data_IF_034735560450
#
_entry.id   IF_034735560450
#
_cell.length_a   1.000
_cell.length_b   1.000
_cell.length_c   1.000
_cell.angle_alpha   90.00
_cell.angle_beta   90.00
_cell.angle_gamma   90.00
#
_symmetry.space_group_name_H-M   'P 1'
#
loop_
_entity.id
_entity.type
_entity.pdbx_description
1 polymer ?
#
# COMPACT_ATOMS: atom_id res chain seq x y z
N UNK A 1 4.72 3.09 -23.31
CA UNK A 1 4.77 3.98 -21.66
C UNK A 1 5.74 3.14 -21.16
N UNK A 2 6.90 3.58 -19.89
CA UNK A 2 7.44 3.23 -19.28
C UNK A 2 6.57 2.57 -18.29
N UNK A 3 7.11 0.82 -17.88
CA UNK A 3 7.04 0.01 -17.18
C UNK A 3 7.20 -0.24 -15.82
N UNK A 4 6.30 0.20 -14.88
CA UNK A 4 6.88 0.03 -13.25
C UNK A 4 6.44 -0.79 -12.74
N UNK A 5 6.84 -1.93 -11.93
CA UNK A 5 6.65 -3.04 -11.26
C UNK A 5 6.89 -2.88 -10.03
N UNK A 6 6.35 -3.23 -8.83
CA UNK A 6 6.61 -3.50 -7.60
C UNK A 6 7.03 -4.86 -7.37
N UNK A 7 8.32 -4.41 -7.05
CA UNK A 7 8.88 -5.95 -6.59
C UNK A 7 8.78 -6.50 -5.56
N UNK A 8 8.52 -5.49 -4.65
CA UNK A 8 8.22 -5.81 -3.28
C UNK A 8 7.13 -4.79 -2.74
N UNK A 9 5.74 -5.20 -1.95
CA UNK A 9 5.03 -4.54 -1.28
C UNK A 9 4.48 -5.04 0.28
N UNK A 10 4.69 -4.71 0.87
CA UNK A 10 3.78 -4.56 2.51
C UNK A 10 2.85 -3.77 2.97
N UNK A 11 1.92 -4.35 3.25
CA UNK A 11 0.58 -3.72 3.70
C UNK A 11 0.46 -3.72 4.97
N UNK A 12 0.15 -2.48 5.56
CA UNK A 12 -0.33 -3.04 7.46
C UNK A 12 -1.41 -2.19 7.48
N UNK A 13 -2.33 -2.89 7.82
CA UNK A 13 -4.00 -2.52 7.98
C UNK A 13 -3.68 -2.82 10.05
N UNK A 14 -4.25 -1.61 10.19
CA UNK A 14 -4.08 -1.61 11.63
C UNK A 14 -5.67 -0.73 12.07
N UNK A 15 -5.91 -1.83 12.91
CA UNK A 15 -7.65 -1.63 13.33
C UNK A 15 -7.11 -0.75 14.77
N UNK A 16 -7.92 0.23 14.86
CA UNK A 16 -7.76 1.15 15.88
C UNK A 16 -8.83 0.71 16.92
N UNK A 17 -8.67 1.02 18.03
CA UNK A 17 -10.33 1.22 18.96
C UNK A 17 -10.58 2.52 19.12
N UNK A 18 -9.99 3.16 18.24
CA UNK A 18 -10.67 4.93 18.58
C UNK A 18 -10.91 5.07 17.49
N UNK A 19 -11.70 4.36 16.58
CA UNK A 19 -12.74 4.44 15.49
C UNK A 19 -12.02 4.96 14.23
N UNK A 20 -10.63 4.52 14.00
CA UNK A 20 -10.26 4.96 12.65
C UNK A 20 -9.01 3.00 12.13
N UNK A 21 -8.91 3.14 10.76
CA UNK A 21 -8.15 2.34 10.22
C UNK A 21 -7.05 2.59 9.99
N UNK A 22 -5.46 2.43 10.30
CA UNK A 22 -4.74 3.15 9.90
C UNK A 22 -3.95 2.17 8.79
N UNK A 23 -3.90 2.56 7.18
CA UNK A 23 -3.06 1.89 6.37
C UNK A 23 -1.73 2.70 6.49
N UNK A 24 -0.48 1.56 5.87
CA UNK A 24 0.75 1.69 5.76
C UNK A 24 1.42 1.04 4.90
N UNK A 25 2.00 1.31 3.52
CA UNK A 25 2.06 0.66 2.36
C UNK A 25 3.88 1.00 2.22
N UNK A 26 4.64 -0.32 2.65
CA UNK A 26 5.57 -0.35 2.32
C UNK A 26 5.90 -0.60 0.89
N UNK A 27 6.74 0.46 -0.39
CA UNK A 27 6.55 0.03 -1.41
C UNK A 27 8.02 -0.25 -2.35
N UNK A 28 8.54 -1.00 -2.85
CA UNK A 28 9.49 -1.35 -3.79
C UNK A 28 9.50 -1.52 -5.06
N UNK A 29 9.45 -0.35 -5.55
CA UNK A 29 9.26 -0.22 -7.30
C UNK A 29 10.69 -0.22 -8.02
N UNK A 30 10.48 -0.88 -9.19
CA UNK A 30 11.45 -1.16 -10.30
C UNK A 30 11.39 -0.61 -11.86
N UNK A 31 11.72 0.45 -12.11
CA UNK A 31 11.49 1.15 -14.01
C UNK A 31 11.98 -0.57 -14.62
N UNK A 32 10.78 -1.22 -15.44
CA UNK A 32 11.15 -2.44 -15.99
C UNK A 32 11.42 -2.22 -17.44
N UNK A 33 11.88 -1.04 -17.97
CA UNK A 33 12.32 -0.41 -19.08
C UNK A 33 13.49 -0.69 -19.33
N UNK A 34 14.71 -0.20 -20.52
CA UNK A 34 15.63 0.15 -21.10
C UNK A 34 16.77 0.65 -19.64
N UNK A 35 18.19 -0.05 -19.68
CA UNK A 35 18.57 0.67 -18.38
C UNK A 35 19.44 1.41 -19.05
N UNK A 36 19.41 2.66 -17.81
CA UNK A 36 20.16 3.91 -18.45
C UNK A 36 21.93 3.70 -18.04
N UNK A 37 22.65 4.01 -19.14
CA UNK A 37 23.73 4.25 -18.98
C UNK A 37 24.48 5.65 -18.49
N UNK A 38 25.49 5.26 -17.33
CA UNK A 38 25.70 6.49 -16.60
C UNK A 38 25.08 7.06 -15.55
N UNK A 39 25.43 8.53 -14.81
CA UNK A 39 25.20 9.00 -13.96
C UNK A 39 23.81 10.09 -14.47
N UNK A 40 23.18 10.62 -13.49
CA UNK A 40 21.66 11.31 -13.55
C UNK A 40 22.40 12.76 -13.22
N UNK A 41 21.95 13.22 -14.09
CA UNK A 41 22.31 14.65 -14.35
C UNK A 41 20.39 15.29 -14.39
N UNK A 42 20.55 16.00 -13.42
CA UNK A 42 19.28 17.16 -13.79
C UNK A 42 19.51 17.82 -14.26
N UNK A 43 20.72 18.79 -14.56
CA UNK A 43 20.90 19.72 -15.43
C UNK A 43 20.38 19.37 -17.15
N UNK A 44 21.41 18.10 -17.31
CA UNK A 44 21.22 17.57 -18.59
C UNK A 44 19.36 16.63 -18.68
N UNK A 45 19.08 16.56 -17.71
CA UNK A 45 17.54 16.05 -17.80
C UNK A 45 16.28 17.44 -18.28
N UNK A 46 17.13 18.50 -18.03
CA UNK A 46 16.19 19.57 -18.20
C UNK A 46 16.16 20.53 -19.94
N UNK A 47 17.53 20.06 -19.64
CA UNK A 47 17.83 20.93 -21.18
C UNK A 47 17.93 20.11 -22.29
N UNK A 48 17.97 18.79 -22.23
CA UNK A 48 17.42 17.71 -22.74
C UNK A 48 16.02 17.06 -22.92
N UNK A 49 15.00 17.82 -23.64
CA UNK A 49 14.01 17.33 -24.32
C UNK A 49 13.95 15.64 -24.93
N UNK A 50 14.99 14.94 -24.37
CA UNK A 50 15.59 13.78 -25.01
C UNK A 50 14.10 12.69 -24.11
N UNK A 51 14.06 11.99 -25.77
CA UNK A 51 13.10 10.70 -25.72
C UNK A 51 13.65 9.70 -24.33
N UNK A 52 14.39 10.18 -23.73
CA UNK A 52 14.69 9.48 -22.64
C UNK A 52 13.12 8.64 -21.92
N UNK A 53 12.85 7.28 -21.59
CA UNK A 53 11.52 7.61 -21.00
C UNK A 53 12.09 7.07 -19.54
N UNK A 54 11.51 8.12 -18.80
CA UNK A 54 11.58 8.25 -17.23
C UNK A 54 10.01 8.69 -17.14
N UNK A 55 9.68 7.67 -15.47
CA UNK A 55 8.83 7.74 -14.95
C UNK A 55 9.02 9.16 -13.87
N UNK A 56 8.00 10.69 -14.03
CA UNK A 56 8.34 11.58 -13.15
C UNK A 56 7.37 11.59 -11.94
N UNK A 57 6.11 10.99 -12.57
CA UNK A 57 4.92 10.94 -11.55
C UNK A 57 3.65 9.75 -12.14
N UNK A 58 3.16 9.21 -10.99
CA UNK A 58 2.54 8.05 -11.06
C UNK A 58 0.94 8.92 -10.27
N UNK A 59 0.02 7.61 -10.80
CA UNK A 59 -1.43 8.62 -9.85
C UNK A 59 -1.64 7.35 -9.19
N UNK A 60 -1.87 7.07 -7.84
CA UNK A 60 -2.48 6.19 -6.72
C UNK A 60 -4.10 6.33 -6.56
N UNK A 61 -4.57 5.77 -6.56
CA UNK A 61 -6.16 5.80 -6.31
C UNK A 61 -6.46 5.29 -4.68
N UNK A 62 -6.86 5.84 -3.62
CA UNK A 62 -7.19 6.06 -2.73
C UNK A 62 -8.98 5.51 -2.17
N UNK A 63 -9.18 4.81 -1.38
CA UNK A 63 -10.53 5.00 -0.64
C UNK A 63 -11.00 6.31 -0.82
N UNK A 64 -12.30 6.51 -1.20
CA UNK A 64 -12.97 7.72 -1.11
C UNK A 64 -12.78 8.50 0.51
N UNK A 65 -12.97 7.56 1.12
CA UNK A 65 -12.96 8.12 2.64
C UNK A 65 -11.41 8.40 3.51
N UNK A 66 -10.18 8.03 2.28
CA UNK A 66 -9.08 8.14 3.07
C UNK A 66 -8.71 9.60 3.34
N UNK A 67 -7.97 9.63 4.68
CA UNK A 67 -7.53 11.00 5.11
C UNK A 67 -6.51 11.26 5.82
N UNK A 68 -5.74 12.02 6.10
CA UNK A 68 -4.36 11.86 6.54
C UNK A 68 -2.95 11.30 5.80
N UNK A 69 -3.67 11.49 4.33
CA UNK A 69 -2.39 10.99 3.40
C UNK A 69 -1.48 11.52 3.84
N UNK A 70 -0.30 10.31 3.85
CA UNK A 70 1.50 10.99 3.51
C UNK A 70 2.26 10.19 2.60
N UNK A 71 3.14 10.51 2.44
CA UNK A 71 3.83 10.27 1.56
C UNK A 71 5.31 10.00 1.89
N UNK A 72 6.23 9.22 1.46
CA UNK A 72 7.69 9.68 2.12
C UNK A 72 9.22 8.27 1.56
N UNK A 73 10.39 8.99 1.62
CA UNK A 73 10.95 8.53 0.77
C UNK A 73 12.28 7.56 1.95
N UNK A 74 13.30 6.87 1.97
CA UNK A 74 14.22 6.80 3.18
C UNK A 74 14.92 8.05 3.23
N UNK A 75 15.01 9.50 2.42
CA UNK A 75 15.62 10.56 2.88
C UNK A 75 14.55 11.60 3.81
N UNK A 76 13.23 11.66 3.50
CA UNK A 76 12.00 12.04 3.86
C UNK A 76 10.77 12.12 3.65
N UNK A 77 9.86 13.17 3.94
CA UNK A 77 8.59 13.31 4.01
C UNK A 77 8.57 13.85 2.37
N UNK A 78 7.29 13.73 1.35
CA UNK A 78 7.43 13.98 0.08
C UNK A 78 6.34 14.80 -0.03
N UNK A 79 6.26 15.97 -0.31
CA UNK A 79 5.11 16.51 -0.69
C UNK A 79 4.04 16.11 -1.98
N UNK A 80 2.95 15.56 -1.18
CA UNK A 80 2.24 15.09 -2.02
C UNK A 80 0.73 16.55 -2.68
N UNK A 81 1.43 17.22 -3.85
CA UNK A 81 1.32 18.34 -4.36
C UNK A 81 -0.13 18.20 -5.11
N UNK A 82 -0.26 17.05 -5.51
CA UNK A 82 -1.71 17.17 -6.20
C UNK A 82 -2.86 15.64 -5.46
N UNK A 83 -3.41 16.43 -4.95
CA UNK A 83 -4.28 15.17 -4.58
C UNK A 83 -6.08 15.37 -4.25
N UNK A 84 -6.94 14.62 -5.39
CA UNK A 84 -7.95 15.31 -6.28
C UNK A 84 -9.00 14.56 -5.11
N UNK A 85 -9.97 14.86 -4.87
CA UNK A 85 -10.93 14.00 -4.11
C UNK A 85 -12.25 13.97 -5.58
N UNK A 86 -11.96 12.39 -5.71
CA UNK A 86 -13.03 11.87 -6.53
C UNK A 86 -14.66 11.63 -6.30
N UNK A 87 -15.17 11.06 -6.69
CA UNK A 87 -17.02 10.79 -6.06
C UNK A 87 -16.71 9.56 -6.00
N UNK A 88 -15.45 8.98 -5.74
CA UNK A 88 -15.89 7.11 -5.52
C UNK A 88 -14.08 6.84 -5.14
N UNK A 89 -13.31 7.68 -5.06
CA UNK A 89 -11.84 7.77 -4.51
C UNK A 89 -10.95 9.28 -4.27
N UNK A 90 -9.67 9.12 -3.73
CA UNK A 90 -8.84 9.53 -3.75
C UNK A 90 -8.06 9.76 -4.82
N UNK A 91 -7.55 10.67 -5.76
CA UNK A 91 -6.57 10.80 -6.68
C UNK A 91 -5.49 11.18 -5.80
N UNK A 92 -4.24 10.33 -6.06
CA UNK A 92 -3.22 11.12 -5.42
C UNK A 92 -1.85 10.97 -6.59
N UNK A 93 -1.19 12.26 -6.78
CA UNK A 93 -0.49 12.09 -7.46
C UNK A 93 1.11 12.12 -7.49
N UNK A 94 1.90 10.70 -7.40
CA UNK A 94 3.22 10.77 -6.39
C UNK A 94 4.56 11.15 -7.55
N UNK A 95 4.71 11.88 -7.00
CA UNK A 95 6.12 12.44 -7.55
C UNK A 95 7.19 12.12 -7.12
N UNK A 96 8.08 10.85 -7.50
CA UNK A 96 9.38 10.42 -6.88
C UNK A 96 10.66 11.64 -6.66
N UNK A 97 10.98 11.73 -6.05
CA UNK A 97 12.23 12.60 -5.58
C UNK A 97 13.11 12.77 -6.72
N UNK A 98 13.22 11.92 -7.46
CA UNK A 98 14.24 11.57 -8.50
C UNK A 98 13.21 11.00 -9.46
N UNK A 99 13.31 11.18 -11.33
CA UNK A 99 12.71 10.97 -12.17
C UNK A 99 13.40 8.84 -11.85
N UNK A 100 12.56 8.36 -12.71
CA UNK A 100 13.02 6.88 -12.43
C UNK A 100 13.18 6.87 -14.07
N UNK A 101 13.89 6.20 -14.37
CA UNK A 101 15.08 6.00 -15.21
C UNK A 101 14.97 4.09 -15.28
N UNK A 102 14.95 4.00 -16.87
CA UNK A 102 14.97 2.04 -16.64
C UNK A 102 16.44 1.63 -15.99
N UNK A 103 15.65 0.60 -15.15
CA UNK A 103 16.61 -0.32 -14.10
C UNK A 103 16.58 0.39 -12.95
N UNK A 104 15.96 1.49 -12.36
CA UNK A 104 16.21 2.24 -11.29
C UNK A 104 15.13 1.80 -10.33
N UNK A 105 15.70 1.75 -9.28
CA UNK A 105 14.82 1.02 -8.10
C UNK A 105 14.06 2.26 -7.20
N UNK A 106 12.86 2.34 -6.54
CA UNK A 106 12.59 3.39 -5.74
C UNK A 106 11.71 2.79 -4.60
N UNK A 107 11.92 3.60 -2.95
CA UNK A 107 11.42 2.99 -2.15
C UNK A 107 10.61 3.88 -1.21
N UNK A 108 9.32 3.37 -1.63
CA UNK A 108 8.13 5.04 -0.18
C UNK A 108 7.27 4.18 0.29
N UNK A 109 6.94 5.05 1.09
CA UNK A 109 5.63 4.88 1.95
C UNK A 109 4.41 5.45 1.47
N UNK A 110 3.70 5.17 1.51
CA UNK A 110 2.17 5.89 1.42
C UNK A 110 1.36 5.31 2.36
N UNK A 111 0.94 6.22 3.32
CA UNK A 111 0.02 6.19 4.68
C UNK A 111 -0.96 7.21 4.18
N UNK A 112 -2.43 6.26 5.23
CA UNK A 112 -3.05 6.77 5.26
C UNK A 112 -4.43 6.51 6.13
N UNK A 113 -5.64 6.93 6.68
CA UNK A 113 -6.79 6.75 7.53
C UNK A 113 -8.18 6.75 6.85
N UNK A 114 -8.96 5.70 7.11
CA UNK A 114 -10.13 5.29 6.48
C UNK A 114 -10.85 5.27 8.15
N UNK A 115 -12.37 5.66 8.19
CA UNK A 115 -13.24 5.19 9.44
C UNK A 115 -13.37 3.93 9.57
N UNK A 116 -13.39 3.79 10.78
CA UNK A 116 -13.50 2.06 10.66
C UNK A 116 -15.10 1.60 10.20
N UNK A 117 -16.22 2.60 10.60
CA UNK A 117 -17.22 1.74 10.55
C UNK A 117 -17.92 1.75 8.88
N UNK A 118 -16.68 2.21 8.18
CA UNK A 118 -17.16 1.56 6.44
C UNK A 118 -16.65 0.33 5.88
N UNK A 119 -16.05 -0.10 6.95
CA UNK A 119 -15.05 -1.54 6.70
C UNK A 119 -15.50 -2.26 7.73
N UNK A 120 -15.74 -2.33 9.12
CA UNK A 120 -15.79 -3.35 10.62
C UNK A 120 -17.73 -3.56 10.53
N UNK A 121 -17.85 -4.63 10.18
CA UNK A 121 -18.77 -5.07 10.17
C UNK A 121 -19.07 -6.04 11.83
N UNK A 122 -20.44 -6.08 12.31
CA UNK A 122 -20.67 -6.81 13.70
C UNK A 122 -21.93 -7.46 14.04
N UNK A 123 -22.04 -8.55 14.32
CA UNK A 123 -23.31 -9.39 14.90
C UNK A 123 -23.19 -9.85 16.50
N UNK A 124 -23.17 -8.92 17.12
CA UNK A 124 -23.25 -9.53 18.24
C UNK A 124 -21.57 -9.25 18.89
N UNK A 125 -21.17 -10.10 19.50
CA UNK A 125 -19.59 -10.43 19.83
C UNK A 125 -19.11 -10.15 18.82
N UNK A 126 -19.25 -11.03 17.53
CA UNK A 126 -18.55 -11.31 16.42
C UNK A 126 -18.35 -10.44 15.39
N UNK A 127 -17.05 -10.16 14.56
CA UNK A 127 -17.38 -8.78 13.95
C UNK A 127 -16.46 -9.44 12.68
N UNK A 128 -16.60 -8.64 11.47
CA UNK A 128 -15.87 -8.89 10.39
C UNK A 128 -15.01 -7.64 9.84
N UNK A 129 -13.98 -8.00 9.44
CA UNK A 129 -13.70 -6.83 8.62
C UNK A 129 -13.41 -7.18 7.00
N UNK A 130 -13.86 -6.17 5.69
CA UNK A 130 -14.10 -6.62 4.66
C UNK A 130 -13.36 -5.21 4.36
N UNK A 131 -12.62 -5.10 3.45
CA UNK A 131 -11.72 -3.62 2.37
C UNK A 131 -10.85 -4.93 1.68
N UNK A 132 -10.32 -4.21 0.72
CA UNK A 132 -9.10 -4.34 -0.58
C UNK A 132 -8.18 -5.25 0.34
N UNK A 133 -7.54 -6.00 -0.02
CA UNK A 133 -6.31 -6.61 -0.06
C UNK A 133 -5.30 -6.35 -0.53
N UNK A 134 -5.77 -5.79 -1.68
CA UNK A 134 -4.69 -4.76 -2.37
C UNK A 134 -5.74 -3.61 -3.44
N UNK A 135 -4.98 -2.37 -2.83
CA UNK A 135 -5.83 -1.45 -3.81
C UNK A 135 -4.62 -1.10 -5.08
N UNK A 136 -5.10 -0.20 -5.78
CA UNK A 136 -4.62 0.70 -7.17
C UNK A 136 -3.51 1.42 -6.76
N UNK A 137 -2.14 1.05 -7.12
CA UNK A 137 -0.95 1.82 -6.98
C UNK A 137 -0.70 2.65 -8.06
N UNK A 138 -0.48 2.14 -9.43
CA UNK A 138 -0.63 2.82 -10.58
C UNK A 138 -1.38 1.99 -11.99
N UNK A 139 -1.34 2.50 -12.56
CA UNK A 139 -1.97 1.83 -13.92
C UNK A 139 -0.69 0.75 -14.64
N UNK A 140 -2.01 -0.27 -14.87
CA UNK A 140 -0.85 -1.55 -15.44
C UNK A 140 0.08 -1.97 -14.09
N UNK A 141 -0.60 -2.17 -13.08
CA UNK A 141 0.21 -2.72 -11.53
C UNK A 141 0.58 -3.96 -11.78
N UNK A 142 1.71 -4.11 -11.80
CA UNK A 142 2.22 -5.90 -11.23
C UNK A 142 2.89 -5.60 -9.60
N UNK A 143 2.81 -6.26 -8.61
CA UNK A 143 3.23 -6.79 -7.75
C UNK A 143 3.59 -7.94 -7.55
N UNK A 144 4.99 -8.33 -7.34
CA UNK A 144 5.83 -9.77 -7.52
C UNK A 144 5.48 -10.45 -5.78
N UNK A 145 5.85 -9.52 -5.11
CA UNK A 145 5.82 -10.15 -3.66
C UNK A 145 5.30 -9.13 -3.03
N UNK A 146 4.09 -9.95 -2.32
CA UNK A 146 2.82 -9.35 -1.27
C UNK A 146 3.19 -9.73 0.26
N UNK A 147 2.82 -9.00 1.13
CA UNK A 147 2.49 -9.22 2.37
C UNK A 147 1.59 -8.40 2.92
N UNK A 148 0.42 -8.72 3.37
CA UNK A 148 -0.54 -8.14 3.96
C UNK A 148 -0.47 -8.68 5.80
N UNK A 149 -0.07 -7.40 6.47
CA UNK A 149 -0.73 -7.69 8.44
C UNK A 149 -1.47 -6.86 8.48
N UNK A 150 -2.15 -7.57 8.97
CA UNK A 150 -3.79 -6.90 9.93
C UNK A 150 -3.09 -7.01 11.50
N UNK A 151 -3.21 -6.01 11.79
CA UNK A 151 -3.23 -5.56 13.23
C UNK A 151 -4.12 -5.49 14.20
N UNK A 152 -4.86 -6.45 14.89
CA UNK A 152 -6.15 -6.14 15.36
C UNK A 152 -6.01 -5.63 17.15
N UNK A 153 -7.22 -5.10 17.38
CA UNK A 153 -7.35 -4.26 18.97
C UNK A 153 -6.76 -5.68 19.96
N UNK A 154 -6.04 -5.45 20.81
CA UNK A 154 -5.83 -5.81 22.09
C UNK A 154 -6.99 -6.61 22.69
N UNK A 155 -6.92 -7.60 23.35
CA UNK A 155 -7.88 -9.09 23.19
C UNK A 155 -8.46 -9.67 22.10
N UNK A 156 -8.15 -9.23 20.99
CA UNK A 156 -8.72 -9.72 20.12
C UNK A 156 -8.77 -11.14 19.96
N UNK A 157 -9.76 -12.33 19.49
CA UNK A 157 -9.67 -13.53 19.09
C UNK A 157 -9.71 -13.62 17.65
N UNK A 158 -8.55 -14.18 17.08
CA UNK A 158 -8.88 -14.33 15.21
C UNK A 158 -9.38 -15.30 15.13
N UNK A 159 -10.50 -15.29 13.45
CA UNK A 159 -10.98 -16.06 13.30
C UNK A 159 -10.64 -16.79 12.37
N UNK A 160 -11.76 -16.99 11.17
CA UNK A 160 -11.59 -16.93 9.69
C UNK A 160 -10.95 -16.06 8.85
N UNK A 161 -9.97 -16.57 8.47
CA UNK A 161 -9.88 -14.91 6.81
C UNK A 161 -10.25 -16.09 5.62
N UNK A 162 -10.56 -15.08 4.52
CA UNK A 162 -11.37 -15.58 3.48
C UNK A 162 -10.58 -14.58 2.62
N UNK A 163 -10.00 -14.91 1.23
CA UNK A 163 -9.35 -14.45 0.62
C UNK A 163 -9.71 -14.35 -0.41
N UNK A 164 -9.82 -13.15 -1.47
CA UNK A 164 -10.95 -13.26 -3.31
C UNK A 164 -9.83 -14.52 -3.87
N UNK A 165 -8.46 -14.68 -3.73
CA UNK A 165 -7.40 -15.17 -4.39
C UNK A 165 -6.80 -16.30 -3.56
N UNK A 166 -6.26 -17.37 -4.06
CA UNK A 166 -5.05 -18.24 -3.51
C UNK A 166 -3.66 -17.47 -2.67
N UNK A 167 -4.00 -17.83 -1.23
CA UNK A 167 -2.29 -17.22 -1.04
C UNK A 167 -2.12 -18.19 0.57
N UNK A 168 -0.94 -17.34 1.38
CA UNK A 168 -0.66 -18.30 2.34
C UNK A 168 -0.75 -17.16 3.32
N UNK A 169 -1.59 -18.31 4.52
CA UNK A 169 -1.59 -17.49 5.48
C UNK A 169 -0.11 -17.95 6.78
N UNK A 170 0.53 -16.99 7.02
CA UNK A 170 1.45 -17.15 8.26
C UNK A 170 0.71 -17.44 9.70
N UNK A 171 1.84 -18.25 10.57
CA UNK A 171 1.32 -18.27 12.25
C UNK A 171 1.05 -16.74 12.40
N UNK A 172 0.07 -16.70 12.92
CA UNK A 172 -0.46 -15.30 13.78
C UNK A 172 0.76 -14.96 14.88
N UNK A 173 1.18 -13.23 15.14
CA UNK A 173 2.32 -12.91 16.09
C UNK A 173 1.63 -11.76 17.16
N UNK A 174 2.10 -11.58 17.78
CA UNK A 174 1.79 -10.35 18.80
C UNK A 174 2.52 -8.95 18.22
N UNK A 175 1.85 -7.97 18.39
CA UNK A 175 2.26 -6.66 18.18
C UNK A 175 2.02 -5.93 19.67
N UNK A 176 3.25 -5.49 20.24
CA UNK A 176 3.52 -4.59 21.50
C UNK A 176 3.44 -3.13 20.81
N UNK A 177 2.86 -2.13 21.62
CA UNK A 177 2.91 -0.94 21.60
C UNK A 177 2.87 -0.45 23.42
N UNK A 178 3.46 0.46 23.95
CA UNK A 178 3.96 0.90 25.01
C UNK A 178 2.63 0.91 26.44
N UNK A 179 1.89 0.88 25.36
CA UNK A 179 -0.07 0.94 26.16
C UNK A 179 -0.62 -0.26 26.46
N UNK A 180 0.11 -1.88 26.04
CA UNK A 180 -0.22 -2.62 25.65
C UNK A 180 0.13 -3.86 26.46
N UNK A 181 -1.02 -4.33 27.24
CA UNK A 181 -0.09 -5.56 28.26
C UNK A 181 -0.16 -6.96 27.49
N UNK A 182 -1.04 -7.79 27.18
CA UNK A 182 -1.24 -8.74 26.87
C UNK A 182 -0.83 -8.76 24.94
N UNK A 183 -0.40 -7.44 24.26
CA UNK A 183 -0.52 -8.03 22.98
C UNK A 183 -1.88 -7.49 22.01
N UNK A 184 -1.28 -6.88 20.78
CA UNK A 184 -1.77 -7.26 19.73
C UNK A 184 -1.95 -8.28 19.00
N UNK A 185 -2.97 -8.95 18.51
CA UNK A 185 -3.05 -10.21 17.15
C UNK A 185 -2.67 -9.65 15.92
N UNK A 186 -1.92 -9.95 15.64
CA UNK A 186 -1.02 -10.08 13.88
C UNK A 186 -1.50 -10.68 13.10
N UNK A 187 -2.27 -10.73 12.13
CA UNK A 187 -2.77 -11.85 11.03
C UNK A 187 -1.88 -11.66 9.98
N UNK A 188 -1.02 -12.66 9.43
CA UNK A 188 0.04 -12.20 8.00
C UNK A 188 -0.13 -12.90 7.08
N UNK A 189 -0.40 -12.40 6.12
CA UNK A 189 -0.55 -12.99 4.73
C UNK A 189 0.31 -12.95 3.62
N UNK A 190 0.62 -13.76 2.87
CA UNK A 190 1.51 -14.09 1.55
C UNK A 190 1.16 -14.47 0.29
N UNK A 191 1.62 -13.35 -0.90
CA UNK A 191 1.70 -13.96 -1.81
C UNK A 191 2.81 -13.80 -2.83
N UNK A 192 3.30 -14.65 -3.07
CA UNK A 192 4.85 -14.93 -4.16
C UNK A 192 3.96 -15.03 -5.55
N UNK A 193 4.21 -14.20 -6.59
CA UNK A 193 3.34 -14.00 -8.27
C UNK A 193 2.82 -13.25 -7.84
N UNK A 194 2.54 -12.48 -9.50
CA UNK A 194 2.53 -11.32 -10.02
C UNK A 194 0.71 -11.17 -9.89
N UNK A 195 0.70 -10.47 -8.49
CA UNK A 195 -0.89 -9.91 -8.44
C UNK A 195 -0.84 -8.34 -9.33
N UNK A 196 -1.98 -8.50 -10.25
CA UNK A 196 -2.35 -7.15 -11.11
C UNK A 196 -3.64 -6.53 -10.72
N UNK A 197 -3.61 -5.71 -12.03
CA UNK A 197 -5.38 -4.81 -11.04
C UNK A 197 -6.30 -5.47 -11.60
N UNK A 198 -6.58 -6.64 -11.73
CA UNK A 198 -7.54 -7.88 -11.91
C UNK A 198 -7.79 -8.78 -9.72
N UNK A 199 -6.43 -8.21 -9.00
CA UNK A 199 -6.76 -9.00 -7.99
C UNK A 199 -6.81 -7.79 -6.61
N UNK A 200 -7.41 -6.37 -7.33
CA UNK A 200 -7.99 -5.33 -6.48
C UNK A 200 -9.12 -5.81 -5.84
N UNK A 201 -9.26 -6.73 -4.96
CA UNK A 201 -10.68 -7.24 -4.41
C UNK A 201 -10.68 -7.33 -3.13
N UNK A 202 -11.76 -7.20 -2.26
CA UNK A 202 -12.47 -7.51 -0.86
C UNK A 202 -11.71 -8.86 0.13
N UNK A 203 -10.73 -8.93 1.37
CA UNK A 203 -10.80 -10.00 1.89
C UNK A 203 -12.09 -10.02 3.07
N UNK A 204 -12.23 -10.81 4.06
CA UNK A 204 -13.08 -10.66 5.06
C UNK A 204 -11.81 -11.46 6.26
N UNK A 205 -12.03 -11.31 7.34
CA UNK A 205 -11.68 -11.35 8.72
C UNK A 205 -12.00 -11.55 9.41
N UNK A 206 -12.77 -12.43 9.84
CA UNK A 206 -13.47 -12.65 11.12
C UNK A 206 -12.62 -12.69 12.50
N UNK A 207 -13.19 -11.99 13.66
CA UNK A 207 -12.72 -11.88 14.56
C UNK A 207 -13.64 -11.19 16.04
N UNK A 208 -12.97 -11.60 17.72
CA UNK A 208 -14.23 -11.57 18.88
C UNK A 208 -13.27 -10.48 19.69
#
# INVERSE_FOLDING_TARGET
SPFLVVTHMERVVEVSTWGNIAIEENIDARHNGATLKGSFSRYEFQRENSGVAAIKSFKTFLPASANGVYYRDDIGNISTSAMRVLDDAVEVDLRPRFPLFGGWKSHYILGYNVPIYEYLYNSGDDFVLKMRLLDHIFDDQIVEDFTLKIILPEGSKVGKFDSPFPVSRLPDTLHYTYLDISGRPVVTIKNVGDLTEKNIMDFELGFK
#
